data_IF_661173007372
#
_entry.id   IF_661173007372
#
_cell.length_a   1.000
_cell.length_b   1.000
_cell.length_c   1.000
_cell.angle_alpha   90.00
_cell.angle_beta   90.00
_cell.angle_gamma   90.00
#
_symmetry.space_group_name_H-M   'P 1'
#
loop_
_entity.id
_entity.type
_entity.pdbx_description
1 polymer ?
#
# COMPACT_ATOMS: atom_id res chain seq x y z
N UNK A 1 3.67 12.69 -66.61
CA UNK A 1 3.80 13.74 -66.00
C UNK A 1 4.25 13.32 -64.68
N UNK A 2 5.64 13.67 -64.24
CA UNK A 2 6.64 13.54 -63.03
C UNK A 2 6.92 14.79 -62.78
N UNK A 3 7.33 15.57 -61.87
CA UNK A 3 8.12 16.25 -61.00
C UNK A 3 7.56 17.01 -59.95
N UNK A 4 8.00 16.89 -58.41
CA UNK A 4 8.39 17.12 -57.46
C UNK A 4 8.01 18.75 -56.88
N UNK A 5 7.73 18.53 -55.59
CA UNK A 5 8.01 19.51 -54.55
C UNK A 5 8.34 19.29 -52.89
N UNK A 6 9.45 19.82 -52.53
CA UNK A 6 10.16 19.41 -51.10
C UNK A 6 9.10 19.95 -49.69
N UNK A 7 9.64 19.82 -48.71
CA UNK A 7 10.20 19.38 -47.77
C UNK A 7 10.89 18.19 -46.43
N UNK A 8 12.23 18.23 -46.20
CA UNK A 8 12.48 17.58 -44.80
C UNK A 8 11.95 18.56 -43.87
N UNK A 9 12.15 17.84 -42.56
CA UNK A 9 12.78 17.85 -41.20
C UNK A 9 12.20 17.12 -40.31
N UNK A 10 13.43 16.57 -39.48
CA UNK A 10 12.83 15.32 -38.39
C UNK A 10 12.35 15.33 -37.10
N UNK A 11 12.18 14.33 -36.29
CA UNK A 11 11.47 14.04 -34.96
C UNK A 11 11.31 12.93 -34.48
N UNK A 12 11.87 11.54 -33.90
CA UNK A 12 11.87 11.13 -32.85
C UNK A 12 10.72 10.66 -32.67
N UNK A 13 10.50 9.64 -32.40
CA UNK A 13 9.92 8.77 -31.45
C UNK A 13 8.44 8.51 -30.97
N UNK A 14 8.06 7.03 -30.75
CA UNK A 14 6.70 6.29 -29.87
C UNK A 14 5.23 7.17 -30.25
N UNK A 15 4.47 5.58 -30.96
CA UNK A 15 3.24 5.60 -31.21
C UNK A 15 2.62 5.17 -29.82
N UNK A 16 2.48 5.98 -28.57
CA UNK A 16 1.56 5.10 -27.27
C UNK A 16 0.40 5.37 -27.92
N UNK A 17 -0.07 4.52 -27.16
CA UNK A 17 -2.17 4.42 -27.39
C UNK A 17 -2.19 5.52 -26.87
N UNK A 18 -3.22 6.42 -27.14
CA UNK A 18 -3.59 7.56 -26.19
C UNK A 18 -5.21 7.41 -25.90
N UNK A 19 -5.17 7.36 -24.33
CA UNK A 19 -6.61 6.78 -23.84
C UNK A 19 -7.61 8.35 -24.36
N UNK A 20 -8.94 7.98 -24.33
CA UNK A 20 -10.17 8.77 -24.29
C UNK A 20 -11.09 9.52 -23.47
N UNK A 21 -10.99 10.91 -23.87
CA UNK A 21 -10.93 12.31 -22.68
C UNK A 21 -12.46 12.01 -22.15
N UNK A 22 -12.96 12.40 -20.85
CA UNK A 22 -13.97 12.79 -20.54
C UNK A 22 -13.95 14.28 -20.58
N UNK A 23 -14.85 14.83 -21.39
CA UNK A 23 -14.83 16.82 -21.64
C UNK A 23 -16.40 16.67 -20.82
N UNK A 24 -16.14 17.45 -19.91
CA UNK A 24 -17.02 19.00 -19.42
C UNK A 24 -18.48 18.73 -18.97
N UNK A 25 -19.12 19.31 -18.69
CA UNK A 25 -19.23 19.90 -16.84
C UNK A 25 -20.50 20.52 -16.50
N UNK A 26 -21.36 20.18 -15.76
CA UNK A 26 -22.42 20.93 -15.31
C UNK A 26 -23.03 21.17 -14.05
N UNK A 27 -23.50 21.87 -13.56
CA UNK A 27 -24.75 22.47 -12.85
C UNK A 27 -25.05 23.87 -12.47
N UNK A 28 -26.45 24.48 -12.38
CA UNK A 28 -27.23 25.02 -11.25
C UNK A 28 -28.86 25.11 -10.99
N UNK A 29 -29.42 26.06 -10.46
CA UNK A 29 -30.57 26.09 -8.99
C UNK A 29 -31.17 27.18 -9.21
N UNK A 30 -32.75 27.42 -9.73
CA UNK A 30 -33.18 28.23 -8.76
C UNK A 30 -34.53 27.79 -8.55
N UNK A 31 -35.73 27.92 -7.80
CA UNK A 31 -36.76 27.98 -7.29
C UNK A 31 -37.50 26.66 -6.15
N UNK A 32 -38.03 26.36 -5.66
CA UNK A 32 -38.42 25.34 -4.38
C UNK A 32 -38.99 24.47 -5.08
N UNK A 33 -38.61 23.48 -5.50
CA UNK A 33 -38.86 21.95 -6.26
C UNK A 33 -39.79 21.32 -4.88
N UNK A 34 -40.97 20.99 -5.87
CA UNK A 34 -41.60 19.41 -5.22
C UNK A 34 -41.55 18.17 -5.87
N UNK A 35 -42.49 17.45 -5.46
CA UNK A 35 -42.07 15.43 -5.67
C UNK A 35 -42.35 15.87 -7.42
N UNK A 36 -43.53 16.58 -7.87
CA UNK A 36 -43.87 16.32 -9.28
C UNK A 36 -42.33 17.54 -9.66
N UNK A 37 -41.91 18.32 -9.91
CA UNK A 37 -40.74 18.43 -10.47
C UNK A 37 -39.35 17.01 -10.72
N UNK A 38 -39.45 16.75 -8.98
CA UNK A 38 -38.49 15.59 -9.43
C UNK A 38 -39.24 14.40 -10.71
N UNK A 39 -39.93 14.05 -10.77
CA UNK A 39 -40.45 13.33 -11.72
C UNK A 39 -40.30 13.68 -13.06
N UNK A 40 -40.52 15.18 -13.13
CA UNK A 40 -40.07 16.12 -14.41
C UNK A 40 -38.07 16.49 -14.92
N UNK A 41 -38.22 15.95 -13.62
CA UNK A 41 -36.10 15.84 -13.55
C UNK A 41 -36.07 14.61 -14.62
N UNK A 42 -36.08 13.87 -14.18
CA UNK A 42 -36.26 12.25 -14.39
C UNK A 42 -36.21 12.23 -15.55
N UNK A 43 -37.41 12.50 -16.42
CA UNK A 43 -37.94 12.40 -17.94
C UNK A 43 -37.70 13.44 -18.39
N UNK A 44 -36.61 14.58 -18.25
CA UNK A 44 -35.77 15.19 -19.24
C UNK A 44 -34.18 14.57 -19.36
N UNK A 45 -33.64 14.50 -17.99
CA UNK A 45 -32.20 13.81 -18.56
C UNK A 45 -32.55 12.60 -19.38
N UNK A 46 -33.89 11.50 -18.83
CA UNK A 46 -33.62 10.67 -20.04
C UNK A 46 -33.83 10.86 -21.60
N UNK A 47 -34.31 11.62 -21.68
CA UNK A 47 -34.62 12.73 -22.91
C UNK A 47 -33.86 13.14 -23.85
N UNK A 48 -32.63 13.24 -23.44
CA UNK A 48 -31.36 14.21 -24.15
C UNK A 48 -30.26 13.07 -24.48
N UNK A 49 -30.31 13.43 -25.95
CA UNK A 49 -29.24 12.93 -26.97
C UNK A 49 -27.93 13.08 -26.44
N UNK A 50 -27.29 11.83 -26.86
CA UNK A 50 -25.34 12.56 -26.40
C UNK A 50 -24.97 13.70 -27.14
N UNK A 51 -24.42 14.29 -26.04
CA UNK A 51 -23.77 15.68 -26.53
C UNK A 51 -23.03 15.86 -27.04
N UNK A 52 -22.92 16.83 -28.54
CA UNK A 52 -22.06 17.42 -29.70
C UNK A 52 -22.41 18.26 -29.44
N UNK A 53 -21.46 19.33 -28.83
CA UNK A 53 -21.48 20.87 -28.32
C UNK A 53 -21.12 21.66 -29.08
N UNK A 54 -22.03 23.21 -28.84
CA UNK A 54 -21.69 24.20 -29.18
C UNK A 54 -21.35 25.17 -27.79
N UNK A 55 -20.47 26.15 -27.57
CA UNK A 55 -20.04 26.34 -26.36
C UNK A 55 -21.00 27.66 -25.98
N UNK A 56 -22.09 28.19 -26.65
CA UNK A 56 -22.89 29.44 -26.36
C UNK A 56 -23.95 28.99 -25.02
N UNK A 57 -23.91 28.10 -25.43
CA UNK A 57 -25.22 27.50 -23.99
C UNK A 57 -24.87 27.16 -22.55
N UNK A 58 -22.80 27.72 -22.77
CA UNK A 58 -21.98 28.20 -21.30
C UNK A 58 -22.46 28.62 -20.25
N UNK A 59 -23.87 28.72 -19.96
CA UNK A 59 -24.38 29.38 -18.64
C UNK A 59 -25.01 28.85 -17.61
N UNK A 60 -24.40 28.83 -16.45
CA UNK A 60 -24.84 28.39 -15.33
C UNK A 60 -24.17 27.00 -14.83
N UNK A 61 -23.18 26.33 -15.50
CA UNK A 61 -22.98 24.93 -14.94
C UNK A 61 -21.58 24.41 -14.80
N UNK A 62 -21.06 24.28 -13.13
CA UNK A 62 -19.80 23.84 -12.45
C UNK A 62 -18.53 22.86 -13.41
N UNK A 63 -17.79 22.93 -13.21
CA UNK A 63 -16.58 21.67 -13.50
C UNK A 63 -15.94 21.37 -12.21
N UNK A 64 -15.55 20.04 -12.02
CA UNK A 64 -14.50 19.47 -11.06
C UNK A 64 -14.14 19.05 -11.72
N UNK A 65 -12.64 19.36 -11.96
CA UNK A 65 -11.46 19.19 -12.44
C UNK A 65 -10.70 18.32 -11.59
N UNK A 66 -10.35 17.10 -11.83
CA UNK A 66 -9.05 16.68 -11.19
C UNK A 66 -7.49 16.48 -12.33
N UNK A 67 -6.56 16.09 -11.84
CA UNK A 67 -5.37 16.25 -12.28
C UNK A 67 -4.47 15.02 -11.08
N UNK A 68 -3.31 14.25 -11.40
CA UNK A 68 -2.46 13.40 -11.04
C UNK A 68 -2.76 13.26 -8.59
N UNK A 69 -2.68 15.12 -8.52
CA UNK A 69 -2.75 15.59 -7.30
C UNK A 69 -4.13 15.80 -6.88
N UNK A 70 -5.52 15.47 -7.71
CA UNK A 70 -6.59 15.30 -7.23
C UNK A 70 -7.18 16.54 -6.61
N UNK A 71 -8.70 16.71 -5.59
CA UNK A 71 -9.69 17.83 -5.51
C UNK A 71 -8.83 18.54 -4.66
N UNK A 72 -8.70 20.13 -5.11
CA UNK A 72 -8.78 20.52 -4.06
C UNK A 72 -10.22 21.96 -3.52
N UNK A 73 -10.49 21.89 -2.37
CA UNK A 73 -11.56 22.76 -1.73
C UNK A 73 -10.71 22.64 -0.47
N UNK A 74 -11.08 24.42 -0.21
CA UNK A 74 -10.48 25.11 1.43
C UNK A 74 -11.69 24.97 2.64
N UNK A 75 -11.11 24.81 3.37
CA UNK A 75 -12.54 24.12 4.47
C UNK A 75 -12.61 24.66 6.04
N UNK A 76 -13.43 24.75 6.33
CA UNK A 76 -13.57 25.60 8.08
C UNK A 76 -14.20 24.53 8.80
N UNK A 77 -13.74 24.74 10.23
CA UNK A 77 -14.22 23.67 11.39
C UNK A 77 -15.59 23.61 11.67
N UNK A 78 -15.93 22.64 12.24
CA UNK A 78 -17.02 22.20 13.20
C UNK A 78 -18.23 21.50 11.83
N UNK A 79 -18.64 20.40 11.65
CA UNK A 79 -19.86 19.00 11.64
C UNK A 79 -19.29 18.14 12.45
N UNK A 80 -21.01 17.59 13.14
CA UNK A 80 -20.70 16.95 13.77
C UNK A 80 -21.83 15.44 13.49
N UNK A 81 -21.69 14.35 13.88
CA UNK A 81 -22.27 12.87 13.76
C UNK A 81 -23.61 12.93 13.02
N UNK A 82 -23.51 12.09 11.90
CA UNK A 82 -24.19 10.49 11.67
C UNK A 82 -23.87 10.12 10.19
N UNK A 83 -23.39 8.71 10.44
CA UNK A 83 -22.74 7.87 9.08
C UNK A 83 -23.95 7.25 8.34
N UNK A 84 -23.69 7.57 7.43
CA UNK A 84 -24.28 7.20 5.99
C UNK A 84 -23.88 5.98 5.42
N UNK A 85 -23.94 4.62 5.40
CA UNK A 85 -23.69 3.48 5.10
C UNK A 85 -22.98 3.68 3.21
N UNK A 86 -21.75 3.01 3.21
CA UNK A 86 -20.64 2.87 2.10
C UNK A 86 -21.42 1.05 1.69
N UNK A 87 -21.61 1.35 0.36
CA UNK A 87 -21.79 0.04 -0.45
C UNK A 87 -20.56 0.27 -1.55
N UNK A 88 -19.90 -1.21 -1.73
CA UNK A 88 -19.31 -1.45 -2.81
C UNK A 88 -19.58 -1.43 -3.99
N UNK A 89 -18.69 -0.61 -4.82
CA UNK A 89 -18.99 -0.41 -6.35
C UNK A 89 -18.04 0.27 -6.97
N UNK A 90 -17.56 -0.52 -8.29
CA UNK A 90 -16.81 -0.29 -9.06
C UNK A 90 -16.68 0.75 -10.01
N UNK A 91 -15.94 1.59 -9.86
CA UNK A 91 -15.53 2.92 -10.50
C UNK A 91 -16.35 3.00 -12.13
N UNK A 92 -15.88 1.89 -12.62
CA UNK A 92 -15.95 1.82 -14.42
C UNK A 92 -17.21 1.66 -14.69
N UNK A 93 -18.45 0.94 -13.29
CA UNK A 93 -20.13 0.93 -13.09
C UNK A 93 -20.33 2.07 -12.75
N UNK A 94 -20.23 3.30 -12.34
CA UNK A 94 -20.64 4.41 -12.11
C UNK A 94 -20.79 5.48 -13.18
N UNK A 95 -22.01 5.26 -13.22
CA UNK A 95 -23.03 6.25 -14.33
C UNK A 95 -23.38 7.39 -14.09
N UNK A 96 -23.62 8.26 -13.49
CA UNK A 96 -23.95 9.64 -13.05
C UNK A 96 -23.98 9.96 -11.34
N UNK A 97 -23.18 10.61 -11.17
CA UNK A 97 -22.88 11.62 -9.62
C UNK A 97 -24.01 12.78 -9.66
N UNK A 98 -24.55 12.87 -8.53
CA UNK A 98 -25.82 13.88 -8.36
C UNK A 98 -25.01 14.41 -7.04
N UNK A 99 -25.58 15.89 -6.47
CA UNK A 99 -25.25 16.24 -4.83
C UNK A 99 -26.69 17.31 -4.82
N UNK A 100 -27.26 17.53 -3.88
CA UNK A 100 -28.15 18.31 -3.24
C UNK A 100 -27.72 19.18 -2.17
N UNK A 101 -27.72 20.54 -2.59
CA UNK A 101 -27.00 21.66 -1.95
C UNK A 101 -27.52 22.18 -0.76
N UNK A 102 -27.50 22.06 0.93
CA UNK A 102 -28.30 22.77 1.50
C UNK A 102 -28.31 24.65 1.36
N UNK A 103 -29.01 24.72 2.22
CA UNK A 103 -28.93 26.52 1.92
C UNK A 103 -27.97 26.98 3.02
N UNK A 104 -28.12 28.79 2.88
CA UNK A 104 -26.40 29.20 2.63
C UNK A 104 -25.85 29.00 3.52
N UNK A 105 -24.56 29.00 4.08
CA UNK A 105 -23.82 28.83 2.98
C UNK A 105 -23.72 27.50 2.11
N UNK A 106 -23.41 27.45 0.88
CA UNK A 106 -23.74 26.22 -0.39
C UNK A 106 -23.01 24.90 0.06
N UNK A 107 -22.98 24.20 1.25
CA UNK A 107 -22.53 22.85 1.34
C UNK A 107 -23.15 22.04 0.53
N UNK A 108 -22.49 21.08 0.13
CA UNK A 108 -23.38 19.71 -0.68
C UNK A 108 -23.37 18.75 0.64
N UNK A 109 -24.82 18.85 0.72
CA UNK A 109 -25.37 18.31 2.00
C UNK A 109 -25.26 16.85 1.83
N UNK A 110 -25.90 15.75 0.53
CA UNK A 110 -25.83 14.66 0.15
C UNK A 110 -25.39 14.43 -1.54
N UNK A 111 -24.79 13.65 -1.51
CA UNK A 111 -23.89 12.78 -2.84
C UNK A 111 -24.86 11.64 -3.22
N UNK A 112 -25.02 11.60 -4.33
CA UNK A 112 -25.99 10.26 -4.87
C UNK A 112 -24.68 9.94 -6.31
N UNK A 113 -24.68 8.72 -5.40
CA UNK A 113 -24.04 7.74 -6.90
C UNK A 113 -24.67 6.89 -7.38
N UNK A 114 -25.13 6.97 -8.81
CA UNK A 114 -25.59 5.89 -10.15
C UNK A 114 -25.16 4.67 -10.39
N UNK A 115 -25.34 3.75 -10.55
CA UNK A 115 -24.51 2.20 -10.71
C UNK A 115 -25.50 1.50 -11.57
N UNK A 116 -24.72 0.98 -13.07
CA UNK A 116 -25.05 0.72 -13.63
C UNK A 116 -25.55 -0.98 -13.47
N UNK A 117 -27.16 -0.94 -13.46
CA UNK A 117 -27.76 -2.00 -13.22
C UNK A 117 -28.54 -2.04 -12.20
N UNK A 118 -28.16 -0.93 -11.02
CA UNK A 118 -29.05 -0.31 -10.37
C UNK A 118 -29.88 0.90 -10.22
N UNK A 119 -31.59 0.86 -10.28
CA UNK A 119 -32.45 1.07 -10.36
C UNK A 119 -32.55 2.63 -9.27
N UNK A 120 -32.15 2.84 -7.98
CA UNK A 120 -32.32 3.89 -7.38
C UNK A 120 -30.89 4.05 -6.97
N UNK A 121 -30.48 5.53 -6.37
CA UNK A 121 -29.17 6.00 -6.10
C UNK A 121 -28.66 5.57 -5.08
N UNK A 122 -27.42 5.04 -4.82
CA UNK A 122 -27.06 4.71 -3.15
C UNK A 122 -26.11 5.73 -3.11
N UNK A 123 -26.48 6.07 -1.56
CA UNK A 123 -25.64 7.21 -0.86
C UNK A 123 -24.48 7.21 -0.36
N UNK A 124 -23.33 8.00 -0.76
CA UNK A 124 -21.79 7.59 -1.17
C UNK A 124 -21.67 9.25 -0.83
N UNK A 125 -20.96 9.36 0.36
CA UNK A 125 -19.32 9.94 0.78
C UNK A 125 -19.75 10.38 2.54
N UNK A 126 -18.44 10.22 2.76
CA UNK A 126 -18.36 10.70 4.31
C UNK A 126 -17.69 11.81 3.91
N UNK A 127 -18.12 13.24 5.22
CA UNK A 127 -18.09 14.52 5.49
C UNK A 127 -16.60 14.87 5.03
N UNK A 128 -15.91 13.87 6.06
CA UNK A 128 -14.23 13.92 5.77
C UNK A 128 -13.78 13.82 4.48
N UNK A 129 -13.65 13.61 4.04
CA UNK A 129 -13.57 13.40 1.99
C UNK A 129 -13.67 14.38 1.16
N UNK A 130 -14.93 15.35 2.14
CA UNK A 130 -15.05 17.13 0.67
C UNK A 130 -14.76 17.95 2.42
N UNK A 131 -14.36 17.64 3.30
CA UNK A 131 -13.82 18.69 4.20
C UNK A 131 -12.17 19.17 4.22
N UNK A 132 -11.48 18.52 3.61
CA UNK A 132 -10.18 18.82 3.91
C UNK A 132 -9.22 18.89 2.34
N UNK A 133 -9.95 19.46 1.65
CA UNK A 133 -9.35 19.90 0.16
C UNK A 133 -7.99 19.00 -0.54
N UNK A 134 -7.99 17.87 0.23
CA UNK A 134 -6.68 16.71 -0.70
C UNK A 134 -8.21 15.88 -1.65
N UNK A 135 -7.76 15.20 -1.93
CA UNK A 135 -8.28 14.00 -2.46
C UNK A 135 -7.79 12.92 -1.41
N UNK A 136 -8.92 11.67 -1.18
CA UNK A 136 -8.32 10.53 -0.61
C UNK A 136 -7.45 10.32 -1.07
N UNK A 137 -6.20 10.06 -0.45
CA UNK A 137 -4.99 9.68 -1.13
C UNK A 137 -5.51 7.88 -1.74
N UNK A 138 -4.97 7.44 -2.72
CA UNK A 138 -5.31 6.49 -3.70
C UNK A 138 -5.21 5.50 -2.41
N UNK A 139 -3.94 5.45 -1.48
CA UNK A 139 -3.31 4.58 -0.24
C UNK A 139 -4.90 4.36 0.80
N UNK A 140 -5.88 5.29 1.04
CA UNK A 140 -6.48 5.09 1.20
C UNK A 140 -8.26 5.14 1.63
N UNK A 141 -8.80 4.90 -0.64
CA UNK A 141 -9.93 4.12 -0.79
C UNK A 141 -9.50 2.93 -1.66
N UNK A 142 -8.40 2.42 -2.08
CA UNK A 142 -8.04 1.26 -2.37
C UNK A 142 -7.39 0.64 -1.01
N UNK A 143 -8.60 -0.34 0.04
CA UNK A 143 -7.69 -1.06 1.00
C UNK A 143 -6.63 -1.76 -0.14
N UNK A 144 -5.37 -1.38 0.11
CA UNK A 144 -4.89 -2.36 -0.86
C UNK A 144 -4.13 -3.34 -0.28
N UNK A 145 -5.40 -4.16 -0.08
CA UNK A 145 -5.02 -5.44 0.23
C UNK A 145 -2.99 -5.86 -0.28
N UNK A 146 -1.89 -6.16 0.08
CA UNK A 146 -0.67 -6.30 0.09
C UNK A 146 -1.13 -7.65 -0.78
N UNK A 147 -0.16 -7.32 -2.12
CA UNK A 147 0.01 -8.73 -2.87
C UNK A 147 1.74 -9.15 -2.27
N UNK A 148 1.65 -10.36 -2.90
CA UNK A 148 2.88 -11.10 -2.98
C UNK A 148 4.24 -9.99 -3.94
N UNK A 149 4.95 -9.62 -2.86
CA UNK A 149 6.15 -8.57 -4.00
C UNK A 149 7.03 -9.31 -4.40
N UNK A 150 7.07 -9.26 -5.78
CA UNK A 150 8.02 -9.55 -6.73
C UNK A 150 9.83 -9.25 -5.60
N UNK A 151 10.05 -10.86 -6.11
CA UNK A 151 12.09 -10.84 -5.51
C UNK A 151 12.79 -10.09 -6.70
N UNK A 152 13.35 -8.96 -6.01
CA UNK A 152 14.65 -8.60 -6.84
C UNK A 152 15.13 -9.55 -7.85
N UNK A 153 15.61 -10.77 -7.33
CA UNK A 153 16.21 -11.98 -8.39
C UNK A 153 15.81 -13.12 -8.66
N UNK A 154 16.39 -13.89 -9.40
CA UNK A 154 16.25 -15.42 -9.09
C UNK A 154 15.84 -16.30 -8.21
N UNK A 155 15.13 -17.12 -8.09
CA UNK A 155 15.31 -17.89 -6.96
C UNK A 155 16.13 -18.79 -6.54
N UNK A 156 17.19 -19.01 -7.74
CA UNK A 156 18.38 -19.60 -7.33
C UNK A 156 19.32 -18.86 -7.16
N UNK A 157 19.49 -17.43 -6.95
CA UNK A 157 20.55 -16.26 -7.16
C UNK A 157 21.29 -15.94 -5.91
N UNK A 158 20.59 -16.66 -5.17
CA UNK A 158 21.44 -16.97 -3.41
C UNK A 158 22.18 -18.24 -3.22
N UNK A 159 22.03 -18.94 -4.16
CA UNK A 159 23.37 -20.43 -4.08
C UNK A 159 24.51 -20.23 -4.13
N UNK A 160 25.35 -20.39 -3.52
CA UNK A 160 24.82 -22.03 -2.34
C UNK A 160 24.12 -21.60 -1.02
N UNK A 161 24.69 -20.54 -0.70
CA UNK A 161 23.34 -20.22 0.51
C UNK A 161 21.78 -20.75 0.50
N UNK A 162 21.31 -20.29 0.25
CA UNK A 162 19.48 -20.70 -0.30
C UNK A 162 19.76 -21.54 -1.36
N UNK A 163 19.02 -22.28 -1.47
CA UNK A 163 18.59 -23.08 -2.65
C UNK A 163 17.46 -22.45 -3.09
N UNK A 164 17.43 -22.67 -4.71
CA UNK A 164 16.49 -22.09 -5.33
C UNK A 164 14.78 -22.60 -5.10
N UNK A 165 15.25 -24.11 -4.41
CA UNK A 165 13.55 -24.59 -4.01
C UNK A 165 13.10 -24.30 -2.47
N UNK A 166 14.37 -23.97 -1.60
CA UNK A 166 14.03 -23.52 -0.36
C UNK A 166 12.86 -21.83 -1.30
N UNK A 167 14.06 -21.38 -1.61
CA UNK A 167 13.22 -19.43 -2.30
C UNK A 167 11.77 -19.35 -2.66
N UNK A 168 11.52 -20.70 -3.92
CA UNK A 168 10.67 -20.62 -4.38
C UNK A 168 9.66 -21.14 -3.02
N UNK A 169 9.75 -21.91 -2.49
CA UNK A 169 8.74 -22.13 -2.01
C UNK A 169 8.54 -21.62 -0.27
N UNK A 170 9.47 -21.10 0.29
CA UNK A 170 9.28 -19.73 1.17
C UNK A 170 8.46 -18.37 0.46
N UNK A 171 8.88 -18.50 -0.73
CA UNK A 171 8.64 -17.16 -1.18
C UNK A 171 7.20 -17.85 -1.85
N UNK A 172 6.65 -18.21 -2.77
CA UNK A 172 5.48 -18.51 -3.31
C UNK A 172 4.51 -19.05 -2.74
N UNK A 173 4.60 -20.09 -1.51
CA UNK A 173 3.78 -20.52 -0.39
C UNK A 173 3.72 -19.87 0.76
N UNK A 174 4.67 -19.64 1.57
CA UNK A 174 4.61 -19.13 2.92
C UNK A 174 4.38 -18.02 2.90
N UNK A 175 5.20 -17.22 2.22
CA UNK A 175 5.14 -15.55 2.26
C UNK A 175 3.26 -14.93 1.71
N UNK A 176 3.14 -15.93 0.03
CA UNK A 176 1.88 -15.77 -0.23
C UNK A 176 0.77 -16.02 0.68
N UNK A 177 1.18 -16.72 1.71
CA UNK A 177 -0.33 -17.74 2.56
C UNK A 177 -0.22 -16.85 3.91
N UNK A 178 0.90 -15.78 4.12
CA UNK A 178 0.69 -14.78 5.07
C UNK A 178 0.03 -13.75 4.29
N UNK A 179 0.19 -13.17 3.58
CA UNK A 179 -0.76 -12.22 2.43
C UNK A 179 -1.52 -12.52 2.55
N UNK A 180 -2.21 -13.58 1.92
CA UNK A 180 -3.37 -14.18 1.50
C UNK A 180 -4.80 -14.13 2.72
N UNK A 181 -4.01 -14.67 3.99
CA UNK A 181 -4.70 -14.91 5.16
C UNK A 181 -4.65 -13.26 5.96
N UNK A 182 -3.60 -12.21 5.37
CA UNK A 182 -4.11 -11.40 6.26
C UNK A 182 -4.76 -10.05 5.67
N UNK A 183 -4.77 -10.58 4.47
CA UNK A 183 -6.60 -9.88 3.41
C UNK A 183 -7.61 -10.23 4.48
N UNK A 184 -8.03 -12.04 4.18
CA UNK A 184 -9.20 -12.12 4.81
C UNK A 184 -9.08 -11.40 6.51
N UNK A 185 -8.47 -11.82 7.00
CA UNK A 185 -8.11 -11.10 8.54
C UNK A 185 -8.81 -9.85 8.75
N UNK A 186 -7.63 -8.45 7.43
CA UNK A 186 -7.95 -7.31 7.51
C UNK A 186 -9.76 -7.35 7.19
N UNK A 187 -10.26 -7.85 6.59
CA UNK A 187 -11.84 -8.45 5.95
C UNK A 187 -12.60 -8.29 7.03
N UNK A 188 -12.49 -9.14 7.93
CA UNK A 188 -13.13 -9.13 9.06
C UNK A 188 -13.09 -8.49 10.14
N UNK A 189 -12.14 -7.90 10.37
CA UNK A 189 -11.42 -6.46 11.80
C UNK A 189 -12.50 -5.72 10.71
N UNK A 190 -12.45 -5.16 9.24
CA UNK A 190 -13.41 -3.95 8.92
C UNK A 190 -15.05 -4.18 9.48
N UNK A 191 -15.20 -5.51 9.12
CA UNK A 191 -16.33 -5.80 9.68
C UNK A 191 -16.62 -5.89 10.64
N UNK A 192 -16.50 -6.01 11.92
CA UNK A 192 -16.59 -6.57 13.39
C UNK A 192 -16.21 -4.95 13.73
N UNK A 193 -15.50 -4.34 12.88
CA UNK A 193 -15.29 -2.62 13.18
C UNK A 193 -16.79 -1.68 13.04
N UNK A 194 -17.55 -1.40 11.47
CA UNK A 194 -18.89 -1.67 10.96
C UNK A 194 -19.72 -2.23 12.24
N UNK A 195 -20.04 -3.22 12.22
CA UNK A 195 -20.83 -3.56 13.35
C UNK A 195 -20.38 -3.41 14.79
N UNK A 196 -19.72 -2.77 15.45
CA UNK A 196 -19.58 -2.64 16.62
C UNK A 196 -19.13 -3.55 17.74
N UNK A 197 -18.54 -4.94 16.95
CA UNK A 197 -18.60 -5.63 17.64
C UNK A 197 -17.24 -5.57 17.82
N UNK A 198 -16.97 -5.33 19.44
CA UNK A 198 -15.44 -5.38 20.20
C UNK A 198 -15.16 -6.84 20.44
N UNK A 199 -15.92 -7.99 20.23
CA UNK A 199 -15.38 -9.34 20.79
C UNK A 199 -14.56 -9.90 18.70
N UNK A 200 -15.92 -9.33 17.77
CA UNK A 200 -14.84 -9.80 16.51
C UNK A 200 -13.48 -9.13 16.27
N UNK A 201 -13.48 -8.02 16.91
CA UNK A 201 -12.23 -6.73 16.78
C UNK A 201 -11.37 -7.75 17.33
N UNK A 202 -11.40 -7.68 18.65
CA UNK A 202 -10.18 -8.56 19.60
C UNK A 202 -9.95 -9.85 18.77
N UNK A 203 -10.68 -10.70 18.73
CA UNK A 203 -10.61 -12.30 18.07
C UNK A 203 -10.03 -12.27 16.72
N UNK A 204 -9.76 -10.98 15.93
CA UNK A 204 -9.37 -10.47 14.44
C UNK A 204 -7.60 -10.28 15.10
N UNK A 205 -7.20 -10.15 16.13
CA UNK A 205 -5.97 -9.68 16.49
C UNK A 205 -4.84 -10.75 16.49
N UNK A 206 -5.11 -11.96 16.56
CA UNK A 206 -4.02 -13.14 16.45
C UNK A 206 -3.81 -13.01 15.20
N UNK A 207 -4.88 -13.22 14.07
CA UNK A 207 -4.73 -13.59 12.94
C UNK A 207 -3.74 -12.32 12.16
N UNK A 208 -4.53 -10.92 12.35
CA UNK A 208 -3.62 -9.80 12.02
C UNK A 208 -2.27 -9.95 12.13
N UNK A 209 -1.46 -9.95 13.92
CA UNK A 209 -0.51 -10.45 13.79
C UNK A 209 0.75 -11.31 13.09
N UNK A 210 -0.56 -12.44 13.19
CA UNK A 210 0.81 -13.18 12.98
C UNK A 210 0.62 -13.50 11.21
N UNK A 211 -0.10 -12.79 10.47
CA UNK A 211 -0.37 -12.69 8.99
C UNK A 211 0.21 -11.81 8.39
N UNK A 212 -0.04 -10.33 9.08
CA UNK A 212 0.30 -9.25 8.81
C UNK A 212 2.05 -9.08 9.09
N UNK A 213 2.22 -9.46 10.59
CA UNK A 213 3.96 -9.88 10.81
C UNK A 213 4.46 -10.16 9.92
N UNK A 214 3.79 -11.41 9.34
CA UNK A 214 4.22 -12.80 8.48
C UNK A 214 5.16 -11.80 7.07
N UNK A 215 3.90 -11.01 6.75
CA UNK A 215 4.02 -10.26 5.14
C UNK A 215 4.74 -9.20 5.54
N UNK A 216 5.36 -8.66 7.00
CA UNK A 216 6.08 -7.25 6.84
C UNK A 216 7.18 -8.51 7.05
N UNK A 217 8.07 -9.22 7.88
CA UNK A 217 9.20 -9.70 8.01
C UNK A 217 9.51 -10.10 6.52
N UNK A 218 9.00 -10.80 6.05
CA UNK A 218 9.42 -11.17 4.54
C UNK A 218 9.60 -10.66 3.97
N UNK A 219 8.76 -9.38 3.81
CA UNK A 219 9.17 -8.08 2.60
C UNK A 219 10.75 -7.50 2.85
N UNK A 220 10.43 -7.60 4.10
CA UNK A 220 11.96 -6.79 4.43
C UNK A 220 13.15 -8.27 4.18
N UNK A 221 12.92 -9.07 4.70
CA UNK A 221 14.06 -10.37 4.20
C UNK A 221 14.47 -10.80 2.83
N UNK A 222 13.53 -10.34 2.14
CA UNK A 222 13.70 -10.64 0.34
C UNK A 222 14.59 -9.04 0.02
N UNK A 223 14.48 -8.04 0.50
CA UNK A 223 15.66 -7.16 0.32
C UNK A 223 16.90 -6.72 1.38
N UNK A 224 16.87 -7.56 2.46
CA UNK A 224 17.88 -7.81 3.07
C UNK A 224 18.44 -8.79 2.38
N UNK A 225 18.38 -9.45 1.31
CA UNK A 225 19.64 -10.83 0.75
C UNK A 225 19.64 -10.01 -0.48
N UNK A 226 21.20 -10.19 -1.13
CA UNK A 226 21.57 -10.18 -2.73
C UNK A 226 22.20 -11.22 -2.90
N UNK A 227 22.52 -11.47 -4.23
CA UNK A 227 23.10 -12.37 -4.60
C UNK A 227 24.77 -12.08 -4.75
N UNK A 228 25.37 -12.64 -4.25
CA UNK A 228 27.12 -12.56 -4.06
C UNK A 228 27.33 -11.38 -5.61
N UNK A 229 27.30 -11.42 -6.56
CA UNK A 229 27.56 -10.62 -7.59
C UNK A 229 26.93 -9.26 -7.59
N UNK A 230 25.91 -9.24 -6.86
CA UNK A 230 25.40 -7.51 -6.86
C UNK A 230 25.52 -6.77 -5.54
N UNK A 231 26.44 -7.79 -4.76
CA UNK A 231 26.73 -6.93 -3.34
C UNK A 231 26.49 -8.08 -2.10
N UNK A 232 25.89 -9.25 -2.36
CA UNK A 232 25.59 -10.05 -1.15
C UNK A 232 26.70 -10.25 -0.37
N UNK A 233 26.68 -10.32 0.81
CA UNK A 233 27.56 -10.18 2.03
C UNK A 233 28.80 -9.13 1.84
N UNK A 234 29.46 -8.29 1.20
CA UNK A 234 29.59 -6.39 1.48
C UNK A 234 29.38 -6.35 2.64
N UNK A 235 30.35 -6.25 3.70
CA UNK A 235 30.28 -5.27 4.90
C UNK A 235 29.89 -3.92 4.29
N UNK A 236 28.90 -3.92 5.52
CA UNK A 236 28.58 -1.96 5.93
C UNK A 236 29.66 -0.83 5.72
N UNK A 237 28.89 -0.25 5.59
CA UNK A 237 30.28 0.82 5.13
C UNK A 237 29.81 2.23 5.57
N UNK A 238 29.98 3.75 5.71
CA UNK A 238 29.81 5.06 5.99
C UNK A 238 29.01 4.86 7.20
N UNK A 239 27.89 5.59 7.17
CA UNK A 239 27.31 5.91 8.77
C UNK A 239 26.76 4.70 9.54
N UNK A 240 26.46 3.57 8.38
CA UNK A 240 26.10 2.58 9.18
C UNK A 240 26.84 1.67 9.87
N UNK A 241 28.18 1.83 9.11
CA UNK A 241 29.56 1.11 9.83
C UNK A 241 29.64 1.85 11.33
N UNK A 242 29.73 3.04 11.13
CA UNK A 242 30.23 3.62 12.73
C UNK A 242 29.21 3.55 13.35
N UNK A 243 27.76 3.62 13.07
CA UNK A 243 27.09 3.02 14.48
C UNK A 243 27.55 1.54 14.91
N UNK A 244 27.37 0.34 14.09
CA UNK A 244 27.66 -0.51 14.59
C UNK A 244 29.14 -0.88 15.60
N UNK A 245 30.06 0.17 14.55
CA UNK A 245 31.30 0.00 15.86
C UNK A 245 30.82 1.36 17.04
N UNK A 246 30.30 1.83 17.40
CA UNK A 246 29.66 2.65 18.65
C UNK A 246 28.83 1.97 19.26
N UNK A 247 28.08 1.15 18.80
CA UNK A 247 26.86 0.41 19.37
C UNK A 247 27.49 -1.25 20.09
N UNK A 248 28.35 -1.71 19.55
CA UNK A 248 28.46 -3.00 19.64
C UNK A 248 29.88 -3.35 19.41
N UNK A 249 30.80 -2.05 19.00
CA UNK A 249 32.50 -2.38 18.99
C UNK A 249 33.25 -2.50 17.93
N UNK A 250 32.54 -3.46 17.14
CA UNK A 250 32.65 -3.61 15.93
C UNK A 250 31.55 -4.66 15.07
N UNK A 251 31.79 -4.75 13.38
CA UNK A 251 30.89 -5.67 12.62
C UNK A 251 31.03 -6.98 13.01
N UNK A 252 32.17 -7.17 13.53
CA UNK A 252 32.33 -9.13 13.49
C UNK A 252 31.47 -9.29 14.90
N UNK A 253 31.67 -8.28 16.05
CA UNK A 253 31.19 -7.97 17.66
C UNK A 253 29.51 -8.69 17.25
N UNK A 254 28.76 -7.52 16.21
CA UNK A 254 27.48 -7.96 16.36
C UNK A 254 26.90 -8.84 15.62
N UNK A 255 27.95 -8.89 14.37
CA UNK A 255 27.52 -10.18 14.11
C UNK A 255 27.22 -11.62 14.91
N UNK A 256 28.27 -11.87 15.39
CA UNK A 256 28.46 -13.02 16.68
C UNK A 256 27.31 -12.92 17.56
N UNK A 257 27.03 -11.60 17.93
CA UNK A 257 26.07 -11.53 19.02
C UNK A 257 24.32 -12.02 18.98
N UNK A 258 24.25 -11.14 17.33
CA UNK A 258 23.26 -11.70 16.81
C UNK A 258 23.37 -13.14 15.94
N UNK A 259 23.90 -13.33 15.29
CA UNK A 259 24.17 -15.07 15.27
C UNK A 259 23.96 -15.89 16.39
N UNK A 260 24.48 -15.69 17.58
CA UNK A 260 24.27 -16.35 18.78
C UNK A 260 22.92 -16.27 19.24
N UNK A 261 21.95 -15.34 19.12
CA UNK A 261 20.91 -14.41 20.12
C UNK A 261 19.57 -15.23 18.89
N UNK A 262 19.91 -15.40 17.30
CA UNK A 262 19.20 -16.24 16.49
C UNK A 262 19.07 -17.58 16.55
N UNK A 263 20.50 -18.44 16.68
CA UNK A 263 20.28 -19.39 17.12
C UNK A 263 19.44 -20.06 18.17
N UNK A 264 19.64 -19.35 19.39
CA UNK A 264 19.15 -19.50 20.03
C UNK A 264 17.53 -19.20 20.23
N UNK A 265 16.94 -18.92 19.38
CA UNK A 265 15.39 -18.93 19.00
C UNK A 265 14.55 -20.35 19.45
N UNK A 266 13.99 -20.28 20.62
CA UNK A 266 12.77 -21.68 20.84
C UNK A 266 11.39 -22.04 19.67
N UNK A 267 11.88 -23.20 19.62
CA UNK A 267 10.98 -23.13 18.19
C UNK A 267 11.42 -22.14 16.86
N UNK A 268 9.74 -21.41 16.32
CA UNK A 268 10.06 -20.41 15.07
C UNK A 268 10.06 -18.70 15.36
N UNK A 269 11.07 -18.73 14.63
CA UNK A 269 10.97 -16.83 15.10
C UNK A 269 11.97 -16.17 14.28
N UNK A 270 12.42 -15.16 14.43
CA UNK A 270 13.42 -13.89 13.88
C UNK A 270 14.47 -13.82 15.06
N UNK A 271 15.75 -13.75 13.97
CA UNK A 271 16.71 -12.80 14.51
C UNK A 271 16.91 -10.95 14.24
N UNK A 272 16.94 -10.00 14.96
CA UNK A 272 17.23 -8.50 14.39
C UNK A 272 18.30 -7.85 14.67
N UNK A 273 18.46 -7.25 13.73
CA UNK A 273 19.00 -5.67 14.27
C UNK A 273 18.57 -4.86 13.56
N UNK A 274 17.85 -3.78 14.94
CA UNK A 274 17.13 -2.68 14.44
C UNK A 274 17.19 -1.73 15.06
N UNK A 275 16.76 -0.27 14.56
CA UNK A 275 17.22 0.91 15.00
C UNK A 275 16.02 1.51 16.43
N UNK A 276 16.71 2.12 17.18
CA UNK A 276 16.42 2.55 18.28
C UNK A 276 15.99 4.10 18.27
N UNK A 277 14.92 4.89 17.84
CA UNK A 277 14.96 6.15 17.17
C UNK A 277 14.45 7.06 18.88
N UNK A 278 14.02 6.20 20.15
CA UNK A 278 14.12 7.18 21.11
C UNK A 278 15.61 7.27 21.80
N UNK A 279 16.47 6.35 21.54
CA UNK A 279 18.15 6.38 21.97
C UNK A 279 18.97 6.77 21.07
N UNK A 280 19.08 6.82 19.82
CA UNK A 280 19.55 6.90 18.68
C UNK A 280 20.68 5.67 18.47
N UNK A 281 19.93 4.54 18.77
CA UNK A 281 21.17 3.54 18.95
C UNK A 281 20.84 2.31 17.73
N UNK A 282 21.38 1.36 17.55
CA UNK A 282 21.01 0.34 17.47
C UNK A 282 21.05 -1.12 18.28
N UNK A 283 20.19 -2.09 18.07
CA UNK A 283 20.11 -2.70 19.03
C UNK A 283 19.17 -4.26 18.21
N UNK A 284 19.48 -5.31 19.37
CA UNK A 284 19.87 -6.76 18.80
C UNK A 284 18.35 -7.21 19.22
N UNK A 285 17.35 -7.76 18.90
CA UNK A 285 16.38 -8.55 19.45
C UNK A 285 16.29 -9.57 18.72
N UNK A 286 14.97 -10.37 19.49
CA UNK A 286 14.59 -12.06 18.82
C UNK A 286 12.66 -11.85 18.87
N UNK A 287 12.51 -11.99 17.88
CA UNK A 287 11.08 -11.84 17.17
C UNK A 287 9.97 -13.50 17.86
N UNK A 288 9.11 -14.08 18.39
CA UNK A 288 8.80 -15.54 18.43
C UNK A 288 8.15 -15.48 17.24
N UNK A 289 7.71 -16.83 16.45
CA UNK A 289 6.99 -17.05 15.54
C UNK A 289 7.04 -15.81 14.20
N UNK A 290 5.64 -15.04 13.76
CA UNK A 290 6.06 -13.95 12.99
C UNK A 290 5.66 -12.45 13.61
N UNK A 291 6.03 -12.33 15.33
CA UNK A 291 5.62 -11.36 15.38
C UNK A 291 6.69 -10.47 14.63
N UNK A 292 5.93 -9.10 14.39
CA UNK A 292 7.03 -7.97 13.51
C UNK A 292 7.77 -7.37 14.44
N UNK A 293 9.40 -6.71 14.60
CA UNK A 293 9.96 -6.27 15.56
C UNK A 293 9.56 -5.65 15.60
N UNK A 294 9.04 -3.86 14.95
CA UNK A 294 8.40 -2.55 15.50
C UNK A 294 7.53 -2.63 16.46
N UNK A 295 6.28 -3.25 16.21
CA UNK A 295 4.82 -3.64 16.23
C UNK A 295 5.49 -3.88 17.43
N UNK A 296 6.33 -4.89 18.07
CA UNK A 296 6.68 -6.30 19.34
C UNK A 296 7.70 -5.51 19.76
N UNK A 297 8.32 -4.46 19.98
CA UNK A 297 9.62 -3.81 20.14
C UNK A 297 9.87 -2.36 20.74
N UNK A 298 8.97 -1.76 19.43
CA UNK A 298 9.49 -0.33 19.21
C UNK A 298 10.58 -0.21 18.34
N UNK A 299 11.15 -0.96 17.49
CA UNK A 299 12.74 -0.96 17.04
C UNK A 299 12.36 -1.16 15.54
N UNK A 300 12.64 0.23 14.63
CA UNK A 300 12.71 -0.23 13.47
C UNK A 300 13.54 -1.38 12.64
N UNK A 301 12.96 -1.88 12.04
CA UNK A 301 13.81 -2.98 11.20
C UNK A 301 14.79 -3.10 10.57
N UNK A 302 16.18 -3.33 10.47
CA UNK A 302 17.15 -3.01 9.74
C UNK A 302 17.33 -4.38 8.51
N UNK A 303 18.08 -5.58 9.61
CA UNK A 303 17.98 -6.41 9.13
C UNK A 303 17.80 -7.64 10.06
N UNK A 304 16.98 -8.62 8.85
CA UNK A 304 15.96 -9.92 10.04
C UNK A 304 16.99 -11.06 9.22
N UNK A 305 16.91 -11.93 9.87
CA UNK A 305 16.88 -13.44 9.70
C UNK A 305 15.84 -14.52 10.10
N UNK A 306 15.48 -15.03 9.14
CA UNK A 306 14.07 -16.10 9.75
C UNK A 306 14.75 -17.12 10.02
N UNK A 307 14.23 -17.75 11.07
CA UNK A 307 14.72 -19.13 11.82
C UNK A 307 13.89 -20.26 12.49
N UNK A 308 12.62 -19.76 11.42
CA UNK A 308 11.61 -21.05 10.75
C UNK A 308 12.12 -22.06 10.07
N UNK A 309 11.95 -23.61 10.35
CA UNK A 309 12.45 -24.66 9.78
C UNK A 309 12.24 -24.47 8.47
N UNK A 310 11.37 -23.85 8.11
CA UNK A 310 10.64 -23.53 6.51
C UNK A 310 11.92 -22.75 5.26
N UNK A 311 12.73 -22.15 6.66
CA UNK A 311 13.94 -21.29 5.85
C UNK A 311 15.12 -21.66 5.08
N UNK A 312 15.02 -23.42 5.89
CA UNK A 312 17.10 -23.74 6.16
C UNK A 312 16.78 -25.29 6.20
N UNK A 313 15.58 -25.88 6.15
CA UNK A 313 15.58 -27.13 6.54
C UNK A 313 16.01 -28.21 5.39
N UNK A 314 15.38 -27.69 4.03
CA UNK A 314 16.06 -29.01 2.71
C UNK A 314 17.72 -29.01 2.68
N UNK A 315 18.07 -27.87 3.11
CA UNK A 315 19.33 -27.59 2.51
C UNK A 315 20.32 -27.92 3.96
N UNK A 316 19.92 -27.16 5.33
CA UNK A 316 20.64 -27.59 6.52
C UNK A 316 19.86 -28.66 7.37
N UNK A 317 19.15 -29.56 7.10
CA UNK A 317 18.25 -30.35 8.09
C UNK A 317 18.30 -29.29 9.45
N UNK A 318 18.89 -30.30 10.27
CA UNK A 318 18.51 -29.13 11.81
C UNK A 318 19.36 -28.71 12.13
N UNK A 319 20.83 -28.50 11.08
CA UNK A 319 21.54 -27.60 11.96
C UNK A 319 21.46 -26.48 11.40
N UNK A 320 20.57 -25.28 12.42
CA UNK A 320 20.23 -24.14 12.02
C UNK A 320 21.86 -22.98 12.04
N UNK A 321 22.90 -23.41 12.86
CA UNK A 321 24.01 -22.68 13.43
C UNK A 321 24.54 -22.42 11.88
N UNK A 322 24.67 -23.47 10.99
CA UNK A 322 25.51 -23.75 9.74
C UNK A 322 24.35 -22.29 8.36
N UNK A 323 23.16 -22.56 8.82
CA UNK A 323 22.34 -21.67 7.95
C UNK A 323 22.95 -20.22 8.37
N UNK A 324 22.61 -19.71 9.98
CA UNK A 324 22.66 -18.71 10.48
C UNK A 324 24.38 -18.56 9.84
N UNK A 325 25.28 -19.19 10.07
CA UNK A 325 26.72 -19.01 9.33
C UNK A 325 26.76 -18.06 8.02
N UNK A 326 26.21 -18.76 7.51
CA UNK A 326 26.00 -19.07 5.82
C UNK A 326 25.38 -17.55 5.59
N UNK A 327 24.17 -17.47 5.83
CA UNK A 327 23.28 -15.77 5.41
C UNK A 327 23.98 -14.98 5.60
N UNK A 328 24.99 -14.61 6.46
CA UNK A 328 25.93 -13.26 6.21
C UNK A 328 26.52 -13.00 4.86
N UNK A 329 26.69 -14.21 4.14
CA UNK A 329 27.75 -14.52 2.71
C UNK A 329 26.72 -13.53 1.52
N UNK A 330 25.22 -13.52 2.07
CA UNK A 330 24.40 -12.86 0.92
C UNK A 330 23.91 -11.85 1.34
N UNK A 331 24.29 -11.55 2.82
CA UNK A 331 23.39 -10.00 3.46
C UNK A 331 23.32 -9.03 2.64
N UNK A 332 22.15 -8.31 2.33
CA UNK A 332 22.15 -6.69 1.37
C UNK A 332 22.85 -5.71 2.41
N UNK A 333 24.09 -5.46 2.56
CA UNK A 333 24.05 -4.02 3.56
C UNK A 333 23.94 -2.86 3.00
N UNK A 334 23.71 -3.07 1.27
CA UNK A 334 22.88 -1.70 0.77
C UNK A 334 21.43 -0.99 1.10
N UNK A 335 20.54 -2.45 1.33
CA UNK A 335 19.09 -1.86 1.49
C UNK A 335 19.25 -1.46 3.17
N UNK A 336 20.26 -2.26 3.96
CA UNK A 336 19.97 -2.59 5.56
C UNK A 336 20.71 -0.63 5.48
N UNK A 337 21.31 -0.32 4.77
CA UNK A 337 22.02 0.90 5.11
C UNK A 337 21.30 2.18 4.07
N UNK A 338 20.50 1.95 3.55
CA UNK A 338 18.98 3.07 3.50
C UNK A 338 18.10 2.88 4.43
N UNK A 339 17.93 1.55 4.91
CA UNK A 339 16.72 1.75 6.01
C UNK A 339 17.13 1.93 7.12
N UNK A 340 18.50 1.94 7.70
CA UNK A 340 19.08 3.22 8.62
C UNK A 340 18.94 4.34 7.91
N UNK A 341 19.11 4.85 7.34
CA UNK A 341 19.57 6.12 6.29
C UNK A 341 17.88 6.93 6.42
N UNK A 342 17.27 6.27 6.10
CA UNK A 342 15.62 6.46 6.01
C UNK A 342 15.30 6.58 7.75
N UNK A 343 15.64 5.41 8.84
CA UNK A 343 15.01 5.12 10.19
C UNK A 343 15.37 6.67 10.88
N UNK A 344 16.49 7.27 10.30
CA UNK A 344 17.05 8.43 11.01
C UNK A 344 16.28 9.68 10.56
N UNK A 345 15.64 9.93 9.67
CA UNK A 345 14.84 10.91 9.24
C UNK A 345 13.38 10.72 10.32
#
# INVERSE_FOLDING_TARGET
MITVKAARVAGVVARHRRGVMLRRAAVQMSGKADASEYTAWAKNADSLPSWDGDVETMHEWYRIDYDDRGFTMDVRPNYNKENPWTADVAWEDVTRICFHVGGPPLVPHDVYVFVKGRHAPSWVIPSEALMNGQPPDKRIMESQHPTLPALGYEYSALEPVISGTIMELHHSKHHNTYVTNFNAATEKLATAVADDDVTGIVAAQAAIKFNGGGHLNHSIFWQNLAPPSEGGGAPPTGALSAAIDADFGSFDAMKTKLSQMTVAVQGSGWGWLGYNKATDALQLATCANQDPLEATTGLIPLFGIDVWEHAYYLDYKNVRPDYVSAIWDIANWSDVSERYAAAKQ
#
